data_IF_618986697682
#
_entry.id   IF_618986697682
#
_cell.length_a   1.000
_cell.length_b   1.000
_cell.length_c   1.000
_cell.angle_alpha   90.00
_cell.angle_beta   90.00
_cell.angle_gamma   90.00
#
_symmetry.space_group_name_H-M   'P 1'
#
loop_
_entity.id
_entity.type
_entity.pdbx_description
1 polymer ?
#
# COMPACT_ATOMS: atom_id res chain seq x y z
N UNK A 1 -69.57 -4.22 -17.51
CA UNK A 1 -68.99 -2.48 -18.31
C UNK A 1 -68.10 -2.18 -17.11
N UNK A 2 -67.45 -0.73 -17.31
CA UNK A 2 -66.75 -0.22 -16.52
C UNK A 2 -66.75 0.48 -15.40
N UNK A 3 -66.10 -0.20 -14.21
CA UNK A 3 -66.10 0.84 -12.70
C UNK A 3 -64.39 0.87 -12.08
N UNK A 4 -63.16 1.89 -12.94
CA UNK A 4 -62.30 1.86 -12.44
C UNK A 4 -61.97 2.90 -11.14
N UNK A 5 -61.81 2.65 -9.94
CA UNK A 5 -61.89 3.13 -8.86
C UNK A 5 -60.02 3.56 -9.06
N UNK A 6 -59.76 4.53 -9.48
CA UNK A 6 -59.00 5.35 -9.34
C UNK A 6 -58.28 5.65 -7.67
N UNK A 7 -57.68 4.88 -6.93
CA UNK A 7 -57.36 5.68 -5.79
C UNK A 7 -55.92 6.23 -5.65
N UNK A 8 -55.68 7.94 -6.18
CA UNK A 8 -54.59 8.60 -6.53
C UNK A 8 -54.20 8.72 -4.72
N UNK A 9 -53.59 7.49 -4.58
CA UNK A 9 -52.40 8.34 -3.40
C UNK A 9 -51.49 8.93 -3.56
N UNK A 10 -51.81 10.24 -3.43
CA UNK A 10 -50.28 10.76 -3.57
C UNK A 10 -48.89 10.94 -2.82
N UNK A 11 -47.97 10.40 -3.39
CA UNK A 11 -46.67 9.96 -3.08
C UNK A 11 -46.67 11.28 -2.54
N UNK A 12 -46.00 11.15 -1.12
CA UNK A 12 -45.25 12.23 -0.58
C UNK A 12 -43.87 12.48 -0.86
N UNK A 13 -42.90 12.92 -1.21
CA UNK A 13 -41.92 13.10 -1.04
C UNK A 13 -41.21 13.57 0.35
N UNK A 14 -41.08 12.34 1.12
CA UNK A 14 -39.98 12.84 2.01
C UNK A 14 -38.41 13.59 1.61
N UNK A 15 -38.72 14.98 1.43
CA UNK A 15 -37.65 15.73 0.64
C UNK A 15 -36.47 16.04 2.26
N UNK A 16 -35.94 14.56 2.16
CA UNK A 16 -34.46 14.54 3.16
C UNK A 16 -33.26 15.52 2.67
N UNK A 17 -33.47 16.50 3.52
CA UNK A 17 -32.06 17.93 2.91
C UNK A 17 -31.20 17.26 3.73
N UNK A 18 -30.37 16.50 2.91
CA UNK A 18 -29.12 15.92 3.47
C UNK A 18 -27.83 17.07 3.49
N UNK A 19 -27.76 17.76 4.76
CA UNK A 19 -26.97 19.24 4.40
C UNK A 19 -25.57 18.20 4.60
N UNK A 20 -24.59 18.27 2.95
CA UNK A 20 -23.25 18.71 2.81
C UNK A 20 -22.73 18.98 3.94
N UNK A 21 -22.41 18.73 4.73
CA UNK A 21 -21.06 19.43 5.77
C UNK A 21 -19.88 19.38 4.67
N UNK A 22 -19.40 20.04 3.95
CA UNK A 22 -17.80 20.09 3.17
C UNK A 22 -16.94 20.39 4.07
N UNK A 23 -16.26 18.90 4.06
CA UNK A 23 -14.92 19.03 5.01
C UNK A 23 -13.90 20.10 4.31
N UNK A 24 -13.75 21.43 5.17
CA UNK A 24 -12.87 21.86 4.85
C UNK A 24 -11.25 21.55 5.71
N UNK A 25 -11.05 20.86 4.93
CA UNK A 25 -9.77 20.43 5.28
C UNK A 25 -8.71 21.14 4.76
N UNK A 26 -8.67 22.34 5.71
CA UNK A 26 -7.17 23.33 5.68
C UNK A 26 -5.68 22.88 5.11
N UNK A 27 -5.55 23.66 4.59
CA UNK A 27 -4.09 23.05 4.35
C UNK A 27 -3.02 23.94 5.35
N UNK A 28 -2.59 23.20 6.10
CA UNK A 28 -1.88 23.87 7.49
C UNK A 28 -0.51 22.92 6.94
N UNK A 29 0.47 23.30 6.27
CA UNK A 29 1.81 22.80 5.70
C UNK A 29 2.63 22.24 7.27
N UNK A 30 3.76 21.32 7.40
CA UNK A 30 5.24 21.13 8.28
C UNK A 30 4.95 20.47 9.82
N UNK A 31 4.57 19.84 10.10
CA UNK A 31 5.77 19.31 11.40
C UNK A 31 6.26 17.62 10.80
N UNK A 32 7.42 18.32 10.55
CA UNK A 32 8.65 17.08 10.68
C UNK A 32 8.70 16.56 11.95
N UNK A 33 8.40 14.89 11.48
CA UNK A 33 8.44 14.58 12.79
C UNK A 33 10.05 13.60 12.09
N UNK A 34 11.22 13.96 12.18
CA UNK A 34 12.75 13.23 12.36
C UNK A 34 12.42 12.50 13.63
N UNK A 35 13.03 11.03 13.48
CA UNK A 35 14.06 10.66 14.35
C UNK A 35 13.33 10.04 16.34
N UNK A 36 13.85 8.64 16.04
CA UNK A 36 14.04 8.32 17.20
C UNK A 36 13.91 6.71 16.42
N UNK A 37 15.19 5.86 16.50
CA UNK A 37 16.21 5.73 16.84
C UNK A 37 16.97 4.28 17.39
N UNK A 38 17.75 3.56 16.77
CA UNK A 38 18.83 2.79 17.23
C UNK A 38 18.47 1.22 16.42
N UNK A 39 19.54 1.09 16.01
CA UNK A 39 19.89 -0.22 15.59
C UNK A 39 21.43 -0.06 15.25
N UNK A 40 22.02 0.11 15.27
CA UNK A 40 23.20 0.46 15.01
C UNK A 40 24.32 -0.81 15.34
N UNK A 41 24.40 -1.63 14.72
CA UNK A 41 25.91 -2.67 14.43
C UNK A 41 26.76 -2.53 13.64
N UNK A 42 27.50 -1.18 13.72
CA UNK A 42 29.13 -1.39 13.50
C UNK A 42 29.86 -2.18 13.70
N UNK A 43 30.06 -3.53 13.49
CA UNK A 43 31.55 -4.47 13.40
C UNK A 43 32.34 -3.65 12.90
N UNK A 44 33.14 -3.52 13.89
CA UNK A 44 34.62 -2.68 13.42
C UNK A 44 35.31 -3.82 12.51
N UNK A 45 35.55 -3.45 11.53
CA UNK A 45 36.95 -4.34 10.43
C UNK A 45 37.66 -3.41 9.61
N UNK A 46 39.18 -2.89 10.37
CA UNK A 46 39.99 -2.72 9.76
C UNK A 46 41.09 -3.41 8.79
N UNK A 47 40.69 -3.54 7.35
CA UNK A 47 41.59 -3.99 6.37
C UNK A 47 41.07 -3.70 4.89
N UNK A 48 42.04 -2.76 4.69
CA UNK A 48 42.05 -2.08 3.16
C UNK A 48 42.41 -3.17 1.88
N UNK A 49 42.08 -2.12 0.95
CA UNK A 49 42.81 -2.60 -0.47
C UNK A 49 41.29 -2.85 -1.82
N UNK A 50 41.40 -1.18 -2.40
CA UNK A 50 41.44 -1.23 -3.90
C UNK A 50 40.01 -1.54 -4.92
N UNK A 51 39.54 -0.62 -5.15
CA UNK A 51 38.82 -1.07 -6.65
C UNK A 51 37.12 -0.32 -6.94
N UNK A 52 37.33 0.69 -7.87
CA UNK A 52 35.73 1.13 -8.20
C UNK A 52 34.51 1.79 -7.68
N UNK A 53 34.30 2.69 -7.56
CA UNK A 53 33.30 3.32 -7.20
C UNK A 53 31.74 3.03 -8.38
N UNK A 54 31.35 2.26 -8.43
CA UNK A 54 29.78 2.27 -8.95
C UNK A 54 29.02 0.88 -9.13
N UNK A 55 28.66 0.15 -8.03
CA UNK A 55 27.74 -1.13 -7.74
C UNK A 55 26.62 -1.12 -6.37
N UNK A 56 26.39 0.51 -6.06
CA UNK A 56 25.16 0.01 -5.29
C UNK A 56 24.17 -0.34 -6.01
N UNK A 57 23.93 -1.90 -6.53
CA UNK A 57 22.53 -2.20 -7.28
C UNK A 57 22.12 -2.19 -6.10
N UNK A 58 20.31 -1.73 -6.59
CA UNK A 58 19.75 -1.63 -5.00
C UNK A 58 18.87 -2.80 -4.89
N UNK A 59 19.39 -4.28 -4.10
CA UNK A 59 19.08 -5.42 -4.67
C UNK A 59 17.21 -5.76 -4.57
N UNK A 60 16.65 -4.57 -3.74
CA UNK A 60 15.12 -4.34 -3.22
C UNK A 60 14.79 -4.03 -5.35
N UNK A 61 14.97 -3.70 -5.97
CA UNK A 61 14.38 -3.16 -7.08
C UNK A 61 13.87 -4.44 -7.39
N UNK A 62 12.37 -4.11 -8.64
CA UNK A 62 11.64 -4.96 -9.25
C UNK A 62 12.26 -5.06 -10.44
N UNK A 63 12.78 -6.36 -10.79
CA UNK A 63 13.27 -6.98 -11.74
C UNK A 63 12.16 -7.37 -12.72
N UNK A 64 11.29 -7.88 -12.24
CA UNK A 64 9.88 -8.38 -13.23
C UNK A 64 8.98 -7.73 -12.81
N UNK A 65 7.96 -6.94 -13.20
CA UNK A 65 6.74 -6.48 -12.74
C UNK A 65 5.56 -7.76 -12.14
N UNK A 66 4.56 -7.49 -11.51
CA UNK A 66 4.15 -8.48 -10.85
C UNK A 66 2.68 -7.58 -10.63
N UNK A 67 1.55 -8.68 -10.52
CA UNK A 67 0.34 -7.74 -9.71
C UNK A 67 0.02 -7.83 -8.29
N UNK A 68 -0.58 -6.89 -7.81
CA UNK A 68 -0.97 -6.23 -6.35
C UNK A 68 -2.63 -6.95 -6.06
N UNK A 69 -2.66 -7.57 -5.12
CA UNK A 69 -3.79 -7.83 -4.98
C UNK A 69 -4.32 -6.98 -3.33
N UNK A 70 -5.76 -7.11 -3.43
CA UNK A 70 -6.27 -6.13 -2.49
C UNK A 70 -6.26 -7.11 -1.00
N UNK A 71 -6.05 -8.45 -1.19
CA UNK A 71 -6.19 -9.33 0.02
C UNK A 71 -5.09 -10.15 -0.56
N UNK A 72 -4.77 -10.64 1.00
CA UNK A 72 -3.42 -11.62 1.12
C UNK A 72 -4.15 -12.96 0.26
N UNK A 73 -5.06 -13.34 -0.52
CA UNK A 73 -5.46 -14.54 -0.82
C UNK A 73 -5.25 -14.66 -2.67
N UNK A 74 -5.29 -15.83 -3.41
CA UNK A 74 -5.02 -15.46 -4.61
C UNK A 74 -6.66 -14.86 -5.68
N UNK A 75 -7.74 -14.98 -5.00
CA UNK A 75 -9.29 -15.06 -5.33
C UNK A 75 -9.14 -13.39 -5.06
N UNK A 76 -8.10 -12.69 -4.66
CA UNK A 76 -8.49 -11.29 -4.34
C UNK A 76 -8.58 -10.45 -5.94
N UNK A 77 -9.08 -9.48 -5.93
CA UNK A 77 -8.92 -8.90 -7.37
C UNK A 77 -7.42 -7.86 -7.30
N UNK A 78 -7.25 -7.83 -8.51
CA UNK A 78 -5.99 -7.24 -8.87
C UNK A 78 -6.37 -5.57 -8.08
N UNK A 79 -5.51 -4.77 -7.54
CA UNK A 79 -5.33 -3.48 -7.56
C UNK A 79 -4.35 -2.30 -8.21
N UNK A 80 -3.11 -3.08 -8.42
CA UNK A 80 -2.56 -2.42 -9.31
C UNK A 80 -1.05 -3.28 -9.96
N UNK A 81 -0.57 -3.14 -10.16
CA UNK A 81 0.93 -3.08 -10.92
C UNK A 81 1.89 -3.09 -10.95
N UNK A 82 3.51 -3.74 -10.01
CA UNK A 82 4.42 -3.13 -10.29
C UNK A 82 5.48 -2.96 -11.91
N UNK A 83 5.94 -1.65 -11.74
CA UNK A 83 7.03 -1.50 -12.89
C UNK A 83 8.10 -1.95 -12.68
N UNK A 84 8.64 -2.40 -13.90
CA UNK A 84 9.99 -2.81 -13.58
C UNK A 84 11.21 -1.25 -13.02
N UNK A 85 12.07 -1.34 -12.07
CA UNK A 85 12.84 -0.66 -11.48
C UNK A 85 12.29 0.43 -10.13
N UNK A 86 11.21 -0.16 -9.88
CA UNK A 86 10.10 0.23 -8.42
C UNK A 86 10.91 -0.29 -7.31
N UNK A 87 10.71 0.03 -6.50
CA UNK A 87 11.12 -0.15 -5.25
C UNK A 87 10.40 -1.44 -4.38
N UNK A 88 10.88 -3.00 -3.90
CA UNK A 88 9.92 -3.73 -2.93
C UNK A 88 10.24 -3.18 -1.68
N UNK A 89 9.47 -2.02 -1.07
CA UNK A 89 9.27 -1.34 0.17
C UNK A 89 7.98 -2.34 0.91
N UNK A 90 8.05 -3.24 1.50
CA UNK A 90 6.87 -3.68 2.04
C UNK A 90 7.02 -3.09 3.40
N UNK A 91 5.89 -2.87 4.30
CA UNK A 91 5.76 -2.32 5.69
C UNK A 91 5.19 -4.00 7.14
N UNK A 92 4.66 -4.44 6.31
CA UNK A 92 4.58 -5.90 6.97
C UNK A 92 4.18 -7.44 6.33
N UNK A 93 4.33 -8.53 6.62
CA UNK A 93 4.05 -9.89 6.29
C UNK A 93 3.05 -10.48 6.66
N UNK A 94 2.35 -11.11 5.73
CA UNK A 94 1.70 -11.86 6.41
C UNK A 94 1.85 -13.16 5.48
N UNK A 95 1.53 -14.80 6.77
CA UNK A 95 2.26 -15.31 6.20
C UNK A 95 2.75 -15.18 4.48
N UNK A 96 2.82 -15.78 3.41
CA UNK A 96 3.71 -15.81 2.24
C UNK A 96 3.15 -14.46 1.45
N UNK A 97 2.30 -13.17 2.44
CA UNK A 97 2.25 -11.84 1.70
C UNK A 97 2.79 -10.72 2.30
N UNK A 98 3.74 -9.88 1.55
CA UNK A 98 3.61 -8.69 1.85
C UNK A 98 2.84 -7.81 1.61
N UNK A 99 2.27 -6.68 3.00
CA UNK A 99 1.77 -5.49 2.32
C UNK A 99 2.40 -4.58 2.06
N UNK A 100 2.57 -3.24 1.02
CA UNK A 100 3.41 -2.44 1.20
C UNK A 100 2.19 -0.88 1.58
N UNK A 101 2.61 0.27 1.78
CA UNK A 101 2.27 1.51 1.99
C UNK A 101 0.98 1.96 1.84
N UNK A 102 0.74 1.17 0.91
CA UNK A 102 -0.76 1.99 -0.28
C UNK A 102 -2.09 0.59 0.57
N UNK A 103 -1.30 -0.44 1.36
CA UNK A 103 -2.31 -1.90 1.53
C UNK A 103 -2.54 -2.76 0.69
N UNK A 104 -1.88 -2.78 -0.34
CA UNK A 104 -1.98 -3.78 -1.53
C UNK A 104 -0.93 -5.30 -0.83
N UNK A 105 -1.14 -6.07 -1.47
CA UNK A 105 -0.83 -7.11 -0.83
C UNK A 105 0.55 -7.65 -2.40
N UNK A 106 1.46 -8.40 -1.89
CA UNK A 106 2.45 -9.17 -2.72
C UNK A 106 2.62 -9.94 -2.27
N UNK A 107 2.44 -11.64 -2.99
CA UNK A 107 3.36 -12.74 -2.66
C UNK A 107 4.94 -12.58 -2.17
N UNK A 108 5.76 -13.71 -1.45
CA UNK A 108 6.71 -13.43 -1.05
C UNK A 108 7.56 -14.22 -2.29
N UNK A 109 7.01 -14.91 -3.34
CA UNK A 109 7.54 -15.32 -4.44
C UNK A 109 8.02 -13.92 -5.09
N UNK A 110 7.45 -13.03 -4.98
CA UNK A 110 7.88 -11.86 -6.33
C UNK A 110 9.17 -10.96 -6.09
N UNK A 111 9.24 -11.53 -3.97
CA UNK A 111 10.45 -10.23 -3.64
C UNK A 111 11.55 -11.07 -4.33
N UNK A 112 12.31 -9.80 -4.80
CA UNK A 112 13.63 -9.91 -5.16
C UNK A 112 14.39 -10.68 -4.33
N UNK A 113 15.15 -11.58 -4.60
CA UNK A 113 16.14 -12.62 -3.90
C UNK A 113 17.08 -12.09 -3.11
N UNK A 114 17.34 -10.84 -3.46
CA UNK A 114 18.54 -10.70 -2.57
C UNK A 114 17.84 -8.92 -1.74
N UNK A 115 16.96 -9.28 -1.63
CA UNK A 115 16.23 -7.88 -1.06
C UNK A 115 15.82 -8.64 0.47
N UNK A 116 17.25 -8.13 1.39
CA UNK A 116 16.57 -8.27 3.09
C UNK A 116 15.80 -7.51 3.47
N UNK A 117 14.72 -8.01 4.05
CA UNK A 117 13.17 -7.25 4.45
C UNK A 117 13.21 -7.57 5.97
N UNK A 118 13.18 -6.56 6.79
CA UNK A 118 12.79 -7.14 8.20
C UNK A 118 11.60 -6.40 8.50
N UNK A 119 10.67 -6.71 8.77
CA UNK A 119 9.10 -6.39 9.16
C UNK A 119 8.71 -6.82 9.57
N UNK A 120 7.61 -6.39 10.77
CA UNK A 120 6.90 -7.19 11.40
C UNK A 120 5.42 -8.24 10.87
N UNK A 121 5.06 -8.57 11.69
CA UNK A 121 3.74 -9.53 11.25
C UNK A 121 2.82 -7.92 11.02
N UNK A 122 1.82 -8.71 10.27
CA UNK A 122 0.47 -7.70 9.59
C UNK A 122 -0.32 -8.06 10.83
N UNK A 123 -1.17 -6.78 11.49
CA UNK A 123 -2.06 -6.78 11.99
C UNK A 123 -3.41 -7.39 11.92
#
# INVERSE_FOLDING_TARGET
MKSPVVILTTLLPLTSSVAFAKPVAAASDDFSLEERGRGENWDNGNNHWGGDHDHHENWCKVKKPYWYHKYPCDQSGIVGKSSVGDNFAPVCKYQNWYKNSKGWWVKDEFKPPRCVVNVGKCP
#
